data_IF_433382852206
#
_entry.id   IF_433382852206
#
_cell.length_a   1.000
_cell.length_b   1.000
_cell.length_c   1.000
_cell.angle_alpha   90.00
_cell.angle_beta   90.00
_cell.angle_gamma   90.00
#
_symmetry.space_group_name_H-M   'P 1'
#
loop_
_entity.id
_entity.type
_entity.pdbx_description
1 polymer ?
#
# COMPACT_ATOMS: atom_id res chain seq x y z
N UNK A 1 -61.90 29.54 -21.44
CA UNK A 1 -60.86 28.42 -21.49
C UNK A 1 -59.54 29.11 -22.07
N UNK A 2 -58.85 29.35 -20.94
CA UNK A 2 -57.27 29.30 -21.05
C UNK A 2 -56.26 28.36 -21.81
N UNK A 3 -55.87 28.78 -23.45
CA UNK A 3 -54.83 27.25 -23.39
C UNK A 3 -53.49 26.96 -22.61
N UNK A 4 -53.43 25.66 -22.49
CA UNK A 4 -52.57 25.20 -21.02
C UNK A 4 -50.98 25.90 -21.67
N UNK A 5 -50.70 26.57 -20.61
CA UNK A 5 -49.61 27.43 -20.91
C UNK A 5 -48.24 26.28 -21.13
N UNK A 6 -47.28 27.09 -21.86
CA UNK A 6 -46.58 25.92 -22.56
C UNK A 6 -45.33 25.86 -21.33
N UNK A 7 -44.89 24.68 -21.32
CA UNK A 7 -43.58 24.34 -20.11
C UNK A 7 -43.22 25.38 -20.16
N UNK A 8 -42.33 25.63 -18.68
CA UNK A 8 -40.53 25.86 -18.39
C UNK A 8 -39.99 24.73 -18.85
N UNK A 9 -38.70 25.11 -20.25
CA UNK A 9 -37.78 24.15 -20.53
C UNK A 9 -36.77 23.70 -19.51
N UNK A 10 -36.62 24.70 -18.62
CA UNK A 10 -35.83 24.45 -17.58
C UNK A 10 -36.17 23.75 -15.97
N UNK A 11 -37.61 24.03 -16.02
CA UNK A 11 -38.25 22.59 -14.76
C UNK A 11 -38.73 22.02 -15.23
N UNK A 12 -38.71 20.68 -14.47
CA UNK A 12 -39.21 19.38 -14.50
C UNK A 12 -40.17 19.31 -13.85
N UNK A 13 -41.48 18.96 -14.57
CA UNK A 13 -42.57 18.24 -13.89
C UNK A 13 -42.52 16.92 -12.99
N UNK A 14 -41.77 15.89 -14.38
CA UNK A 14 -41.81 14.91 -13.45
C UNK A 14 -40.50 14.93 -12.45
N UNK A 15 -40.43 14.33 -11.58
CA UNK A 15 -39.89 14.00 -10.39
C UNK A 15 -39.64 14.51 -9.23
N UNK A 16 -41.03 16.01 -8.84
CA UNK A 16 -41.23 16.44 -7.77
C UNK A 16 -40.23 17.98 -7.47
N UNK A 17 -39.26 18.32 -9.01
CA UNK A 17 -39.08 19.23 -8.66
C UNK A 17 -39.16 20.41 -8.48
N UNK A 18 -40.56 20.60 -8.93
CA UNK A 18 -41.26 21.64 -9.50
C UNK A 18 -41.99 21.98 -7.81
N UNK A 19 -42.39 20.82 -7.31
CA UNK A 19 -42.72 21.33 -5.33
C UNK A 19 -41.58 21.82 -4.64
N UNK A 20 -40.52 21.90 -5.07
CA UNK A 20 -39.17 22.57 -4.54
C UNK A 20 -39.39 23.93 -4.84
N UNK A 21 -39.39 24.22 -6.10
CA UNK A 21 -39.48 25.31 -6.58
C UNK A 21 -40.84 26.21 -5.94
N UNK A 22 -41.71 25.50 -5.87
CA UNK A 22 -42.45 26.08 -4.78
C UNK A 22 -42.28 26.63 -3.37
N UNK A 23 -41.74 25.40 -2.60
CA UNK A 23 -41.07 26.11 -1.33
C UNK A 23 -39.89 27.05 -1.33
N UNK A 24 -39.40 26.85 -2.21
CA UNK A 24 -38.27 28.10 -2.33
C UNK A 24 -39.13 29.60 -2.77
N UNK A 25 -39.88 29.38 -3.46
CA UNK A 25 -40.54 31.20 -4.11
C UNK A 25 -41.03 31.57 -2.55
N UNK A 26 -42.67 30.26 -2.01
CA UNK A 26 -42.35 31.05 -0.34
C UNK A 26 -41.58 31.49 0.24
N UNK A 27 -40.82 30.79 0.27
CA UNK A 27 -39.81 31.11 1.65
C UNK A 27 -38.85 32.48 0.92
N UNK A 28 -38.78 32.77 -0.63
CA UNK A 28 -38.09 33.89 -1.29
C UNK A 28 -38.59 35.12 -1.10
N UNK A 29 -40.21 35.02 -1.09
CA UNK A 29 -40.74 36.05 -1.69
C UNK A 29 -41.81 36.60 -0.66
N UNK A 30 -42.13 38.09 0.27
CA UNK A 30 -42.94 37.88 1.11
C UNK A 30 -44.50 37.44 0.91
N UNK A 31 -45.50 37.30 2.17
CA UNK A 31 -46.35 36.78 1.91
C UNK A 31 -46.67 37.85 1.58
N UNK A 32 -46.94 38.90 1.19
CA UNK A 32 -48.11 39.85 0.72
C UNK A 32 -47.84 39.87 -0.88
N UNK A 33 -46.47 40.02 -1.19
CA UNK A 33 -46.05 39.82 -3.01
C UNK A 33 -46.69 38.87 -3.32
N UNK A 34 -46.63 37.38 -2.55
CA UNK A 34 -47.15 36.42 -3.12
C UNK A 34 -48.64 36.32 -3.12
N UNK A 35 -49.41 37.24 -2.58
CA UNK A 35 -50.97 37.42 -2.50
C UNK A 35 -50.75 38.32 -3.71
N UNK A 36 -49.85 39.72 -4.06
CA UNK A 36 -50.45 40.49 -4.96
C UNK A 36 -50.15 39.97 -6.68
N UNK A 37 -49.09 39.08 -6.52
CA UNK A 37 -49.25 37.52 -7.44
C UNK A 37 -50.59 36.78 -7.83
N UNK A 38 -51.49 36.95 -6.98
CA UNK A 38 -52.31 35.57 -6.95
C UNK A 38 -53.65 36.19 -5.74
N UNK A 39 -54.97 35.57 -6.38
CA UNK A 39 -55.89 36.05 -5.17
C UNK A 39 -56.09 35.24 -4.11
N UNK A 40 -55.19 34.12 -3.62
CA UNK A 40 -55.65 33.02 -2.91
C UNK A 40 -53.70 32.77 -2.76
N UNK A 41 -53.14 33.08 -1.67
CA UNK A 41 -51.77 32.49 -1.40
C UNK A 41 -51.61 30.83 -1.35
N UNK A 42 -51.95 30.46 -0.55
CA UNK A 42 -52.16 28.68 0.11
C UNK A 42 -52.12 27.59 -1.16
N UNK A 43 -53.00 28.03 -2.23
CA UNK A 43 -53.03 26.90 -2.86
C UNK A 43 -52.76 26.68 -4.43
N UNK A 44 -52.03 28.05 -4.26
CA UNK A 44 -51.83 28.25 -5.57
C UNK A 44 -49.98 27.72 -6.66
N UNK A 45 -49.44 27.08 -5.29
CA UNK A 45 -48.21 26.41 -5.85
C UNK A 45 -48.25 25.06 -6.01
N UNK A 46 -49.42 24.75 -5.64
CA UNK A 46 -49.91 22.78 -5.49
C UNK A 46 -49.84 22.31 -7.12
N UNK A 47 -50.21 23.08 -7.80
CA UNK A 47 -49.88 22.42 -9.59
C UNK A 47 -48.36 22.88 -10.21
N UNK A 48 -48.04 22.04 -11.22
CA UNK A 48 -46.85 22.62 -11.89
C UNK A 48 -46.81 23.84 -12.43
N UNK A 49 -48.38 23.82 -13.24
CA UNK A 49 -48.80 24.84 -14.02
C UNK A 49 -48.80 26.11 -13.20
N UNK A 50 -49.48 26.74 -11.94
CA UNK A 50 -49.52 27.56 -10.99
C UNK A 50 -48.11 27.78 -10.91
N UNK A 51 -47.62 27.14 -10.77
CA UNK A 51 -45.85 27.21 -10.29
C UNK A 51 -44.98 28.17 -11.17
N UNK A 52 -45.11 27.65 -12.85
CA UNK A 52 -44.73 27.69 -13.63
C UNK A 52 -45.45 29.27 -14.23
N UNK A 53 -46.71 29.92 -13.47
CA UNK A 53 -47.12 31.12 -14.38
C UNK A 53 -46.92 31.97 -12.94
N UNK A 54 -46.51 31.29 -12.25
CA UNK A 54 -46.00 32.67 -10.98
C UNK A 54 -44.73 32.67 -11.17
N UNK A 55 -43.60 31.94 -12.15
CA UNK A 55 -41.79 32.22 -12.33
C UNK A 55 -42.30 33.18 -13.62
N UNK A 56 -43.11 33.25 -14.61
CA UNK A 56 -43.62 33.75 -15.36
C UNK A 56 -43.87 35.44 -15.04
N UNK A 57 -44.51 35.64 -14.35
CA UNK A 57 -44.81 36.85 -13.42
C UNK A 57 -43.58 37.85 -13.11
N UNK A 58 -42.73 36.52 -12.10
CA UNK A 58 -41.90 36.82 -11.34
C UNK A 58 -40.89 37.22 -12.42
N UNK A 59 -40.31 36.53 -13.18
CA UNK A 59 -39.67 36.89 -14.59
C UNK A 59 -40.04 38.60 -14.89
N UNK A 60 -41.18 38.52 -15.11
CA UNK A 60 -40.79 40.36 -15.96
C UNK A 60 -40.65 41.18 -14.06
N UNK A 61 -41.28 40.89 -13.04
CA UNK A 61 -41.24 41.81 -11.96
C UNK A 61 -39.86 42.00 -11.30
N UNK A 62 -39.42 40.77 -10.94
CA UNK A 62 -38.17 40.09 -10.18
C UNK A 62 -37.23 39.13 -10.31
N UNK A 63 -36.57 39.18 -12.03
CA UNK A 63 -35.92 38.76 -12.84
C UNK A 63 -34.72 37.62 -11.77
N UNK A 64 -34.39 38.59 -10.62
CA UNK A 64 -33.27 37.98 -9.76
C UNK A 64 -33.53 37.34 -9.04
N UNK A 65 -34.90 36.89 -8.62
CA UNK A 65 -35.21 35.83 -7.80
C UNK A 65 -35.05 34.52 -9.08
N UNK A 66 -35.78 34.53 -10.06
CA UNK A 66 -36.10 33.86 -10.70
C UNK A 66 -34.06 33.41 -11.46
N UNK A 67 -33.68 33.98 -11.49
CA UNK A 67 -31.92 33.43 -11.87
C UNK A 67 -31.16 32.53 -10.32
N UNK A 68 -32.46 33.19 -9.69
CA UNK A 68 -31.31 32.30 -8.10
C UNK A 68 -31.77 31.21 -8.26
N UNK A 69 -33.15 31.18 -8.24
CA UNK A 69 -34.13 29.62 -8.18
C UNK A 69 -33.18 28.47 -9.63
N UNK A 70 -32.98 29.28 -10.84
CA UNK A 70 -32.43 28.72 -11.64
C UNK A 70 -31.28 27.95 -11.04
N UNK A 71 -30.86 29.08 -10.70
CA UNK A 71 -29.19 28.68 -9.86
C UNK A 71 -29.26 27.42 -8.90
N UNK A 72 -29.96 27.32 -8.08
CA UNK A 72 -30.20 26.74 -7.10
C UNK A 72 -30.55 25.13 -7.70
N UNK A 73 -31.57 25.18 -8.78
CA UNK A 73 -32.00 23.85 -9.36
C UNK A 73 -30.93 23.56 -9.81
N UNK A 74 -30.24 24.39 -10.71
CA UNK A 74 -28.88 23.67 -11.61
C UNK A 74 -27.78 22.63 -10.24
N UNK A 75 -28.06 23.59 -9.09
CA UNK A 75 -26.71 22.76 -8.58
C UNK A 75 -27.15 21.95 -7.45
N UNK A 76 -28.88 21.45 -7.23
CA UNK A 76 -29.56 20.34 -6.89
C UNK A 76 -29.32 19.45 -7.57
N UNK A 77 -29.33 19.62 -9.32
CA UNK A 77 -29.15 18.15 -9.88
C UNK A 77 -27.85 18.15 -9.94
N UNK A 78 -26.94 19.47 -9.88
CA UNK A 78 -25.64 18.75 -9.85
C UNK A 78 -25.07 17.37 -8.61
N UNK A 79 -25.89 17.68 -7.75
CA UNK A 79 -25.76 16.94 -6.26
C UNK A 79 -26.65 15.96 -6.01
N UNK A 80 -27.46 15.47 -6.84
CA UNK A 80 -27.87 14.28 -6.77
C UNK A 80 -27.51 13.17 -7.47
N UNK A 81 -27.62 12.11 -6.52
CA UNK A 81 -26.57 11.05 -6.63
C UNK A 81 -26.98 9.89 -7.76
N UNK A 82 -27.28 10.84 -9.06
CA UNK A 82 -27.64 10.03 -10.10
C UNK A 82 -26.08 10.32 -11.41
N UNK A 83 -25.17 11.07 -10.73
CA UNK A 83 -23.78 11.53 -11.61
C UNK A 83 -22.64 10.92 -10.95
N UNK A 84 -23.02 9.73 -9.92
CA UNK A 84 -21.86 9.31 -9.67
C UNK A 84 -20.88 9.88 -9.25
N UNK A 85 -21.09 11.01 -8.26
CA UNK A 85 -20.13 11.86 -8.20
C UNK A 85 -20.57 12.25 -6.37
N UNK A 86 -20.23 11.54 -5.38
CA UNK A 86 -20.77 11.98 -3.97
C UNK A 86 -19.55 13.24 -3.54
N UNK A 87 -19.93 14.13 -3.13
CA UNK A 87 -19.25 15.27 -2.58
C UNK A 87 -18.80 15.33 -1.15
N UNK A 88 -17.28 14.97 -1.21
CA UNK A 88 -16.92 15.34 0.19
C UNK A 88 -16.61 16.42 0.64
N UNK A 89 -16.75 17.29 1.93
CA UNK A 89 -16.85 18.68 2.44
C UNK A 89 -15.69 17.80 3.67
N UNK A 90 -14.38 18.49 3.32
CA UNK A 90 -13.15 17.82 4.61
C UNK A 90 -12.93 19.54 4.80
N UNK A 91 -12.72 19.90 6.02
CA UNK A 91 -11.92 21.06 6.74
C UNK A 91 -10.51 20.71 7.01
N UNK A 92 -9.80 21.52 6.64
CA UNK A 92 -8.21 21.85 6.73
C UNK A 92 -7.65 22.58 7.19
N UNK A 93 -6.49 22.68 7.42
CA UNK A 93 -6.01 23.55 8.31
C UNK A 93 -5.77 24.63 7.13
N UNK A 94 -5.55 25.96 7.42
CA UNK A 94 -4.98 27.00 6.15
C UNK A 94 -3.81 26.91 5.86
N UNK A 95 -2.75 26.55 6.36
CA UNK A 95 -1.60 26.07 5.68
C UNK A 95 -1.33 24.86 4.96
N UNK A 96 -2.76 23.79 5.16
CA UNK A 96 -2.54 22.71 4.14
C UNK A 96 -3.18 23.44 3.12
N UNK A 97 -4.21 24.05 2.91
CA UNK A 97 -4.37 24.46 2.22
C UNK A 97 -4.05 25.10 1.06
N UNK A 98 -3.04 26.01 1.90
CA UNK A 98 -2.27 26.90 0.69
C UNK A 98 -0.75 25.84 0.48
N UNK A 99 -0.50 24.96 0.88
CA UNK A 99 0.26 24.16 0.18
C UNK A 99 -0.37 23.16 -0.72
N UNK A 100 -1.36 22.62 -0.09
CA UNK A 100 -2.25 22.28 -1.21
C UNK A 100 -2.66 23.05 -2.55
N UNK A 101 -2.66 24.12 -3.15
CA UNK A 101 -2.83 24.88 -3.99
C UNK A 101 -1.73 25.40 -4.00
N UNK A 102 -0.59 25.48 -3.93
CA UNK A 102 0.57 25.68 -4.19
C UNK A 102 0.91 24.76 -5.05
N UNK A 103 1.13 23.51 -4.64
CA UNK A 103 1.52 22.45 -5.32
C UNK A 103 0.91 22.03 -6.23
N UNK A 104 -1.00 22.18 -6.43
CA UNK A 104 -1.64 21.81 -7.56
C UNK A 104 -1.55 22.55 -8.57
N UNK A 105 -1.16 24.15 -8.70
CA UNK A 105 -0.36 25.26 -9.51
C UNK A 105 0.64 24.87 -10.03
N UNK A 106 1.80 24.43 -8.91
CA UNK A 106 3.06 24.26 -9.69
C UNK A 106 2.93 23.17 -10.44
N UNK A 107 2.13 21.43 -10.53
CA UNK A 107 1.59 20.76 -11.53
C UNK A 107 0.51 21.09 -12.19
N UNK A 108 0.06 21.71 -12.42
CA UNK A 108 -1.51 22.32 -13.55
C UNK A 108 -2.48 21.82 -13.22
N UNK A 109 -2.48 21.01 -11.93
CA UNK A 109 -3.64 19.69 -12.02
C UNK A 109 -4.99 20.55 -11.09
N UNK A 110 -5.99 20.07 -10.72
CA UNK A 110 -6.75 20.22 -9.58
C UNK A 110 -6.13 20.17 -8.18
N UNK A 111 -6.81 20.37 -7.02
CA UNK A 111 -6.25 19.82 -5.94
C UNK A 111 -6.51 18.22 -5.47
N UNK A 112 -7.83 18.37 -6.05
CA UNK A 112 -8.62 16.63 -6.06
C UNK A 112 -7.75 15.78 -6.89
N UNK A 113 -7.19 16.31 -7.81
CA UNK A 113 -6.20 15.05 -8.79
C UNK A 113 -4.99 15.25 -8.24
N UNK A 114 -4.65 16.27 -7.93
CA UNK A 114 -3.14 15.95 -6.68
C UNK A 114 -3.26 14.81 -5.71
N UNK A 115 -4.54 14.84 -4.63
CA UNK A 115 -4.74 14.48 -3.89
C UNK A 115 -4.88 12.80 -4.35
N UNK A 116 -5.26 12.18 -5.37
CA UNK A 116 -5.94 11.22 -5.24
C UNK A 116 -4.71 10.66 -6.59
N UNK A 117 -3.58 11.67 -6.95
CA UNK A 117 -1.95 10.79 -7.29
C UNK A 117 -1.45 10.57 -6.20
N UNK A 118 -1.34 11.55 -5.52
CA UNK A 118 -0.77 11.27 -4.03
C UNK A 118 -0.88 10.11 -3.11
N UNK A 119 -2.13 9.52 -2.96
CA UNK A 119 -2.68 8.28 -2.27
C UNK A 119 -2.44 7.28 -3.17
N UNK A 120 -2.24 7.11 -4.71
CA UNK A 120 -2.04 6.05 -5.42
C UNK A 120 -0.62 6.08 -5.34
N UNK A 121 0.28 7.11 -5.40
CA UNK A 121 1.68 6.85 -5.42
C UNK A 121 1.85 6.06 -4.07
N UNK A 122 1.68 7.05 -2.73
CA UNK A 122 2.13 5.93 -1.73
C UNK A 122 1.27 4.74 -1.57
N UNK A 123 0.21 4.36 -1.77
CA UNK A 123 -0.35 3.23 -1.96
C UNK A 123 0.81 2.45 -2.72
N UNK A 124 0.92 2.32 -4.10
CA UNK A 124 2.32 1.38 -4.99
C UNK A 124 3.63 1.90 -3.90
N UNK A 125 4.00 2.41 -3.12
CA UNK A 125 4.99 2.97 -3.08
C UNK A 125 5.08 1.68 -1.43
N UNK A 126 4.02 1.93 -0.51
CA UNK A 126 3.70 0.56 0.27
C UNK A 126 3.97 -1.20 -0.71
N UNK A 127 3.05 -1.41 -1.49
CA UNK A 127 3.24 -2.28 -1.77
C UNK A 127 4.43 -2.80 -2.74
N UNK A 128 5.23 -1.95 -3.26
CA UNK A 128 6.56 -2.14 -3.48
C UNK A 128 7.36 -2.58 -2.53
N UNK A 129 7.40 -1.62 -1.53
CA UNK A 129 8.42 -2.18 0.10
C UNK A 129 8.04 -3.20 0.43
N UNK A 130 6.76 -3.90 0.62
CA UNK A 130 6.34 -5.15 1.35
C UNK A 130 6.88 -6.21 0.13
N UNK A 131 6.48 -5.95 -0.89
CA UNK A 131 7.40 -6.87 -2.21
C UNK A 131 8.82 -7.36 -1.56
N UNK A 132 9.50 -5.68 -2.00
CA UNK A 132 11.10 -6.05 -1.82
C UNK A 132 11.37 -6.49 -0.42
N UNK A 133 10.80 -6.84 0.64
CA UNK A 133 10.93 -7.22 2.22
C UNK A 133 10.46 -8.94 1.57
N UNK A 134 9.79 -9.57 1.34
CA UNK A 134 9.44 -10.53 0.94
C UNK A 134 10.57 -10.94 -0.27
N UNK A 135 11.01 -10.46 -0.93
CA UNK A 135 12.10 -10.52 -1.90
C UNK A 135 13.35 -10.99 -0.88
N UNK A 136 13.56 -10.09 -0.10
CA UNK A 136 14.99 -9.97 0.37
C UNK A 136 14.89 -11.08 1.28
N UNK A 137 13.30 -11.59 2.10
CA UNK A 137 13.39 -12.34 3.33
C UNK A 137 13.63 -13.97 2.61
N UNK A 138 13.21 -14.37 0.92
CA UNK A 138 13.26 -15.27 0.40
C UNK A 138 14.42 -15.34 0.00
N UNK A 139 15.70 -14.65 -0.40
CA UNK A 139 17.30 -14.46 -0.77
C UNK A 139 17.68 -14.54 0.67
N UNK A 140 17.50 -14.28 1.59
CA UNK A 140 18.10 -14.61 2.85
C UNK A 140 18.03 -16.06 3.46
N UNK A 141 17.04 -16.48 3.06
CA UNK A 141 16.46 -17.76 3.45
C UNK A 141 17.24 -19.08 2.18
N UNK A 142 17.50 -18.65 1.04
CA UNK A 142 17.97 -19.58 0.04
C UNK A 142 19.36 -19.36 0.15
N UNK A 143 19.82 -18.02 0.50
CA UNK A 143 21.94 -18.11 1.01
C UNK A 143 22.12 -19.12 2.55
N UNK A 144 21.14 -18.53 3.17
CA UNK A 144 21.18 -19.66 4.73
C UNK A 144 20.76 -21.05 4.26
N UNK A 145 20.33 -21.79 3.70
CA UNK A 145 20.37 -22.88 2.97
C UNK A 145 21.49 -22.97 2.29
N UNK A 146 21.90 -22.71 1.16
CA UNK A 146 23.08 -23.00 0.77
C UNK A 146 24.22 -23.08 1.61
N UNK A 147 24.50 -21.98 2.46
CA UNK A 147 25.41 -22.26 3.28
C UNK A 147 25.37 -23.29 3.70
N UNK A 148 24.39 -23.85 4.68
CA UNK A 148 24.13 -24.97 5.48
C UNK A 148 24.28 -26.13 4.83
N UNK A 149 23.98 -26.18 3.87
CA UNK A 149 24.01 -27.56 2.73
C UNK A 149 25.41 -27.85 2.33
N UNK A 150 26.61 -26.44 2.08
CA UNK A 150 27.57 -25.97 2.07
C UNK A 150 28.76 -26.48 3.30
N UNK A 151 28.08 -26.44 4.37
CA UNK A 151 29.06 -26.40 5.71
C UNK A 151 28.81 -27.70 6.06
N UNK A 152 27.98 -28.69 5.32
CA UNK A 152 27.42 -29.94 6.08
C UNK A 152 28.30 -31.07 4.69
N UNK A 153 27.85 -30.51 3.75
CA UNK A 153 29.23 -31.21 2.66
C UNK A 153 30.70 -31.11 3.11
N UNK A 154 31.08 -30.03 3.06
CA UNK A 154 32.88 -29.71 3.64
C UNK A 154 33.15 -30.10 5.03
N UNK A 155 31.94 -30.56 6.21
CA UNK A 155 32.26 -31.16 7.57
C UNK A 155 32.56 -32.93 6.97
N UNK A 156 31.23 -33.42 6.51
CA UNK A 156 31.34 -34.88 6.05
C UNK A 156 32.56 -34.93 5.24
N UNK A 157 32.64 -34.11 4.44
CA UNK A 157 34.28 -34.10 3.35
C UNK A 157 35.56 -34.16 4.35
N UNK A 158 35.55 -33.67 5.03
CA UNK A 158 36.64 -33.32 6.31
C UNK A 158 36.35 -34.31 7.16
N UNK A 159 35.63 -35.27 7.83
CA UNK A 159 35.58 -36.32 8.66
C UNK A 159 35.86 -37.45 8.01
N UNK A 160 35.50 -37.19 6.72
CA UNK A 160 36.09 -38.86 5.48
C UNK A 160 37.91 -38.56 5.13
N UNK A 161 38.08 -37.22 5.35
CA UNK A 161 39.77 -37.40 4.68
C UNK A 161 40.34 -37.33 5.75
N UNK A 162 40.17 -37.32 7.19
CA UNK A 162 40.19 -37.82 8.51
C UNK A 162 40.42 -39.42 9.21
N UNK A 163 39.64 -39.59 8.61
CA UNK A 163 39.49 -41.59 8.26
C UNK A 163 40.75 -42.01 7.68
N UNK A 164 40.54 -41.13 6.72
CA UNK A 164 41.54 -41.68 5.31
C UNK A 164 43.33 -41.63 5.86
N UNK A 165 43.36 -40.17 6.31
CA UNK A 165 44.34 -39.88 7.21
C UNK A 165 44.87 -40.94 8.10
N UNK A 166 44.13 -41.12 8.94
CA UNK A 166 44.22 -42.36 10.39
C UNK A 166 44.66 -43.70 9.72
N UNK A 167 43.70 -44.46 8.59
CA UNK A 167 44.18 -45.11 7.90
C UNK A 167 45.94 -45.03 7.32
N UNK A 168 46.05 -44.53 6.91
CA UNK A 168 47.20 -43.99 6.20
C UNK A 168 48.54 -44.03 7.49
N UNK A 169 48.39 -43.06 8.26
CA UNK A 169 49.11 -43.27 9.24
C UNK A 169 49.30 -44.70 10.51
N UNK A 170 48.40 -45.56 10.27
CA UNK A 170 48.46 -46.56 10.91
C UNK A 170 48.86 -47.93 10.21
N UNK A 171 49.16 -47.68 8.97
CA UNK A 171 49.73 -48.36 7.37
C UNK A 171 51.34 -47.51 7.81
N UNK A 172 51.85 -46.47 7.86
CA UNK A 172 53.02 -46.16 8.51
C UNK A 172 53.71 -46.68 9.18
N UNK A 173 53.15 -46.39 10.41
CA UNK A 173 53.38 -46.97 12.03
C UNK A 173 53.56 -48.05 11.61
N UNK A 174 52.54 -49.16 10.78
CA UNK A 174 53.05 -50.95 10.78
C UNK A 174 54.24 -50.73 10.08
N UNK A 175 54.80 -49.93 8.82
CA UNK A 175 55.63 -50.28 8.07
C UNK A 175 57.05 -49.88 9.09
N UNK A 176 56.63 -48.74 9.90
CA UNK A 176 57.71 -48.00 10.63
C UNK A 176 58.40 -49.12 12.16
N UNK A 177 57.54 -50.40 12.54
CA UNK A 177 58.00 -51.04 13.45
C UNK A 177 58.30 -52.28 12.99
N UNK A 178 58.08 -52.76 11.66
CA UNK A 178 58.87 -53.97 10.84
C UNK A 178 60.11 -53.09 10.48
N UNK A 179 60.67 -52.05 10.47
CA UNK A 179 61.82 -51.76 9.96
C UNK A 179 62.95 -51.69 10.83
N UNK A 180 63.79 -52.16 11.70
CA UNK A 180 64.92 -53.08 11.19
C UNK A 180 65.27 -54.47 11.00
N UNK A 181 64.21 -55.47 11.48
CA UNK A 181 64.35 -56.62 11.82
C UNK A 181 63.88 -57.71 10.87
N UNK A 182 63.92 -57.31 9.39
CA UNK A 182 63.27 -58.08 8.46
C UNK A 182 62.42 -59.39 8.11
N UNK A 183 62.22 -59.62 9.40
CA UNK A 183 61.00 -60.91 9.80
C UNK A 183 59.74 -60.06 10.55
N UNK A 184 58.60 -60.09 10.29
CA UNK A 184 56.73 -59.52 10.16
C UNK A 184 57.28 -60.27 11.93
N UNK A 185 57.43 -58.98 13.05
CA UNK A 185 56.57 -59.11 14.26
C UNK A 185 54.90 -58.50 14.02
N UNK A 186 54.31 -59.56 14.46
CA UNK A 186 52.49 -58.46 14.45
C UNK A 186 52.52 -57.55 15.57
N UNK A 187 53.05 -56.59 14.42
CA UNK A 187 52.57 -55.28 15.71
C UNK A 187 51.62 -55.14 16.29
N UNK A 188 52.08 -54.79 17.69
CA UNK A 188 50.43 -55.03 18.42
C UNK A 188 49.48 -53.73 17.83
N UNK A 189 48.81 -54.29 18.07
CA UNK A 189 47.56 -53.14 17.53
C UNK A 189 47.82 -52.09 18.37
N UNK A 190 48.65 -51.93 19.80
CA UNK A 190 48.12 -51.01 20.62
C UNK A 190 49.82 -50.34 20.98
N UNK A 191 50.57 -50.81 19.90
CA UNK A 191 52.00 -50.41 19.65
C UNK A 191 51.48 -49.30 18.70
N UNK A 192 50.60 -50.02 17.50
CA UNK A 192 50.49 -48.33 16.40
C UNK A 192 49.77 -47.53 17.17
N UNK A 193 48.63 -47.94 17.65
CA UNK A 193 47.67 -47.00 18.15
C UNK A 193 48.62 -45.32 19.04
N UNK A 194 49.90 -46.43 19.80
CA UNK A 194 50.44 -44.94 20.53
C UNK A 194 51.51 -44.16 19.39
N UNK A 195 51.50 -45.08 18.56
CA UNK A 195 52.33 -43.75 17.52
C UNK A 195 51.71 -42.78 16.67
N UNK A 196 49.82 -43.21 16.38
CA UNK A 196 48.96 -42.57 15.88
C UNK A 196 48.07 -41.68 16.70
N UNK A 197 48.11 -42.26 17.75
CA UNK A 197 46.88 -41.48 18.36
C UNK A 197 47.21 -39.81 18.94
N UNK A 198 49.08 -39.94 19.61
CA UNK A 198 49.55 -38.31 19.94
C UNK A 198 49.40 -37.55 18.40
N UNK A 199 49.51 -38.58 17.04
CA UNK A 199 49.83 -37.36 16.02
C UNK A 199 48.37 -36.90 15.37
N UNK A 200 47.16 -37.67 15.71
CA UNK A 200 45.86 -37.55 15.10
C UNK A 200 45.39 -36.59 16.51
N UNK A 201 45.76 -36.54 17.56
CA UNK A 201 45.17 -35.59 18.78
C UNK A 201 45.73 -34.03 18.62
N UNK A 202 47.03 -34.25 17.78
CA UNK A 202 47.83 -33.34 18.00
C UNK A 202 47.27 -32.07 16.16
N UNK A 203 47.06 -33.07 15.52
CA UNK A 203 46.36 -32.39 13.89
C UNK A 203 44.85 -31.56 14.65
N UNK A 204 44.01 -33.02 15.51
CA UNK A 204 43.09 -32.37 15.34
C UNK A 204 42.98 -30.88 16.44
N UNK A 205 43.52 -30.82 16.93
CA UNK A 205 43.98 -29.75 18.10
C UNK A 205 44.63 -28.59 17.50
N UNK A 206 44.92 -28.66 16.44
CA UNK A 206 45.56 -27.49 15.39
C UNK A 206 43.91 -26.96 14.60
N UNK A 207 43.53 -28.23 14.06
CA UNK A 207 42.54 -28.02 13.40
C UNK A 207 41.27 -27.00 14.27
N UNK A 208 41.33 -27.39 15.44
CA UNK A 208 40.22 -26.43 16.24
C UNK A 208 40.75 -25.18 16.81
N UNK A 209 41.93 -24.45 16.55
CA UNK A 209 42.73 -23.39 16.82
C UNK A 209 42.90 -23.00 15.42
N UNK A 210 43.01 -23.39 14.50
CA UNK A 210 42.76 -22.92 13.39
C UNK A 210 40.69 -22.54 13.27
N UNK A 211 40.00 -22.98 13.61
CA UNK A 211 38.35 -22.79 13.17
C UNK A 211 38.27 -21.65 14.79
N UNK A 212 38.59 -22.06 15.69
CA UNK A 212 38.37 -20.61 17.03
C UNK A 212 39.23 -19.37 16.31
N UNK A 213 40.11 -19.59 15.79
CA UNK A 213 41.13 -18.30 15.59
C UNK A 213 40.31 -17.85 13.85
N UNK A 214 39.31 -18.14 13.30
CA UNK A 214 38.20 -17.67 12.35
C UNK A 214 37.49 -16.94 12.84
N UNK A 215 36.84 -18.26 13.93
CA UNK A 215 35.51 -17.16 14.60
C UNK A 215 35.85 -15.83 15.23
N UNK A 216 36.84 -15.66 15.78
CA UNK A 216 37.29 -14.11 16.63
C UNK A 216 37.82 -13.56 15.32
N UNK A 217 38.47 -13.53 14.45
CA UNK A 217 38.22 -13.13 13.15
C UNK A 217 37.01 -12.44 12.34
N UNK A 218 36.22 -13.15 12.23
CA UNK A 218 34.86 -13.01 11.34
C UNK A 218 33.53 -12.30 12.05
N UNK A 219 33.42 -12.14 13.32
CA UNK A 219 32.80 -11.55 13.95
C UNK A 219 33.02 -10.18 13.78
N UNK A 220 34.32 -9.73 13.32
CA UNK A 220 34.41 -7.87 13.73
C UNK A 220 33.67 -7.37 11.94
N UNK A 221 33.06 -7.85 11.09
CA UNK A 221 32.84 -7.29 9.72
C UNK A 221 31.31 -7.45 9.91
N UNK A 222 30.49 -7.78 11.07
CA UNK A 222 29.48 -7.14 10.87
C UNK A 222 28.72 -6.48 11.88
N UNK A 223 29.04 -5.32 12.51
CA UNK A 223 28.97 -4.29 13.42
C UNK A 223 28.71 -2.89 12.62
#
# INVERSE_FOLDING_TARGET
MSEPEKPLRWLRKQGGEWHWAADYLVQALEPDHIKSLAPNPFTRLDTYESVVSVIRKLQRERPDVVFRLQGTIRQRRYRSDSNGRKPLTLTLSKETISKLTSLARRHKVSEAALVARLITQEGEAVEIQKNYEKQLKTAVALERKNGQQRAAFLTAQRDETLKHLKRCLELLARWELMWPEDKPPAASDDDIKQLVEPRMKELNNALTYIAFRDTITTEREHS
#
